data_IF_147917781108
#
_entry.id   IF_147917781108
#
_cell.length_a   1.000
_cell.length_b   1.000
_cell.length_c   1.000
_cell.angle_alpha   90.00
_cell.angle_beta   90.00
_cell.angle_gamma   90.00
#
_symmetry.space_group_name_H-M   'P 1'
#
loop_
_entity.id
_entity.type
_entity.pdbx_description
1 polymer ?
#
# COMPACT_ATOMS: atom_id res chain seq x y z
N UNK A 1 16.05 5.73 7.99
CA UNK A 1 14.77 5.22 7.77
C UNK A 1 14.26 3.68 7.42
N UNK A 2 14.25 3.06 8.86
CA UNK A 2 13.94 1.87 8.76
C UNK A 2 12.30 1.01 9.13
N UNK A 3 11.54 0.45 8.52
CA UNK A 3 10.77 0.18 9.29
C UNK A 3 11.44 -1.44 9.85
N UNK A 4 11.33 -1.37 11.50
CA UNK A 4 11.89 -2.17 12.10
C UNK A 4 13.28 -2.85 11.30
N UNK A 5 13.35 -4.19 10.68
CA UNK A 5 14.76 -4.45 10.70
C UNK A 5 15.13 -4.24 8.94
N UNK A 6 14.19 -3.93 8.55
CA UNK A 6 14.07 -4.36 6.81
C UNK A 6 14.37 -3.03 6.12
N UNK A 7 14.92 -2.97 5.07
CA UNK A 7 15.07 -1.58 4.68
C UNK A 7 14.28 -1.53 3.17
N UNK A 8 12.64 -1.09 3.80
CA UNK A 8 11.55 -1.00 2.94
C UNK A 8 11.97 0.34 2.63
N UNK A 9 11.57 0.56 1.14
CA UNK A 9 11.44 2.09 0.85
C UNK A 9 10.17 2.51 0.64
N UNK A 10 9.22 3.88 0.49
CA UNK A 10 7.72 3.91 0.06
C UNK A 10 7.86 3.45 -1.07
N UNK A 11 8.25 3.54 -1.87
CA UNK A 11 8.35 3.09 -3.42
C UNK A 11 7.86 1.82 -3.54
N UNK A 12 8.80 0.51 -2.58
CA UNK A 12 9.06 -0.58 -2.14
C UNK A 12 7.18 -1.28 -1.84
N UNK A 13 6.63 -0.19 -0.98
CA UNK A 13 4.94 -0.81 -0.40
C UNK A 13 4.38 -0.47 -0.96
N UNK A 14 4.59 0.83 -1.74
CA UNK A 14 3.37 1.00 -2.98
C UNK A 14 3.45 0.01 -4.31
N UNK A 15 4.57 -0.31 -4.29
CA UNK A 15 4.52 -1.62 -5.85
C UNK A 15 4.36 -3.21 -4.98
N UNK A 16 4.26 -3.63 -3.80
CA UNK A 16 3.85 -4.22 -3.08
C UNK A 16 2.14 -4.26 -3.10
N UNK A 17 1.95 -2.97 -2.62
CA UNK A 17 0.16 -2.75 -2.65
C UNK A 17 -0.33 -3.03 -4.01
N UNK A 18 0.34 -2.44 -4.98
CA UNK A 18 -0.47 -2.45 -6.66
C UNK A 18 -0.29 -4.15 -7.19
N UNK A 19 1.27 -4.50 -6.87
CA UNK A 19 1.06 -6.33 -6.60
C UNK A 19 -0.14 -6.95 -6.35
N UNK A 20 -0.19 -7.14 -5.29
CA UNK A 20 -1.28 -7.51 -4.29
C UNK A 20 -2.61 -7.57 -4.88
N UNK A 21 -2.94 -6.14 -5.12
CA UNK A 21 -4.29 -5.54 -5.32
C UNK A 21 -4.66 -5.86 -6.68
N UNK A 22 -3.82 -5.39 -7.77
CA UNK A 22 -4.07 -6.03 -8.93
C UNK A 22 -4.82 -7.54 -9.34
N UNK A 23 -3.55 -8.36 -8.54
CA UNK A 23 -3.83 -9.53 -8.98
C UNK A 23 -4.70 -10.04 -8.25
N UNK A 24 -5.68 -9.59 -6.95
CA UNK A 24 -6.37 -9.95 -6.53
C UNK A 24 -8.06 -9.36 -7.11
N UNK A 25 -8.09 -8.70 -7.78
CA UNK A 25 -8.71 -8.03 -9.02
C UNK A 25 -9.11 -8.59 -10.02
N UNK A 26 -7.74 -9.41 -10.67
CA UNK A 26 -7.89 -9.99 -11.88
C UNK A 26 -8.25 -11.40 -11.92
N UNK A 27 -8.44 -11.96 -10.57
CA UNK A 27 -8.75 -12.90 -10.27
C UNK A 27 -10.51 -12.98 -9.50
N UNK A 28 -10.97 -11.70 -9.54
CA UNK A 28 -12.11 -11.65 -9.56
C UNK A 28 -11.97 -11.78 -7.84
N UNK A 29 -11.92 -11.80 -7.02
CA UNK A 29 -11.57 -12.16 -5.86
C UNK A 29 -11.88 -10.21 -4.77
N UNK A 30 -12.68 -10.51 -4.03
CA UNK A 30 -13.04 -9.05 -3.41
C UNK A 30 -11.72 -8.92 -2.12
N UNK A 31 -11.35 -7.88 -1.79
CA UNK A 31 -10.29 -7.75 -0.88
C UNK A 31 -10.84 -6.23 0.35
N UNK A 32 -10.41 -6.40 0.93
CA UNK A 32 -10.54 -5.39 2.44
C UNK A 32 -9.38 -5.80 2.83
N UNK A 33 -8.72 -4.53 2.58
CA UNK A 33 -7.66 -3.64 3.54
C UNK A 33 -7.43 -3.11 4.87
N UNK A 34 -6.65 -3.26 5.68
CA UNK A 34 -6.91 -2.48 7.31
C UNK A 34 -5.37 -1.83 7.77
N UNK A 35 -5.44 -0.37 7.82
CA UNK A 35 -4.02 -0.08 8.30
C UNK A 35 -3.16 -0.57 9.58
N UNK A 36 -1.96 -0.99 9.22
CA UNK A 36 -1.65 -1.59 10.00
C UNK A 36 -0.61 -0.94 11.42
N UNK A 37 -0.01 -1.37 11.87
CA UNK A 37 1.40 -0.07 12.44
C UNK A 37 2.19 0.25 11.87
N UNK A 38 2.93 1.23 12.03
CA UNK A 38 3.95 1.94 11.84
C UNK A 38 4.79 2.49 12.96
N UNK A 39 5.84 2.34 12.79
CA UNK A 39 6.86 2.70 14.00
C UNK A 39 7.84 4.19 13.71
N UNK A 40 7.77 5.43 13.99
CA UNK A 40 8.52 6.46 13.51
C UNK A 40 8.02 7.76 14.17
N UNK A 41 9.52 8.37 14.68
CA UNK A 41 8.85 9.49 15.53
C UNK A 41 8.38 10.94 14.54
N UNK A 42 8.19 10.67 13.18
CA UNK A 42 8.04 11.48 11.78
C UNK A 42 6.93 10.97 11.42
N UNK A 43 5.70 11.89 11.65
CA UNK A 43 4.72 11.71 11.86
C UNK A 43 3.69 11.85 10.03
N UNK A 44 4.77 12.79 9.60
CA UNK A 44 4.11 13.00 8.37
C UNK A 44 4.56 12.16 7.65
N UNK A 45 5.93 11.55 7.20
CA UNK A 45 6.17 10.27 6.49
C UNK A 45 5.17 9.40 7.52
N UNK A 46 4.75 8.77 8.92
CA UNK A 46 3.86 7.52 8.66
C UNK A 46 2.46 8.00 8.55
N UNK A 47 1.53 9.26 8.27
CA UNK A 47 0.84 9.17 7.58
C UNK A 47 0.52 9.04 5.88
N UNK A 48 2.13 9.63 5.41
CA UNK A 48 2.74 9.52 4.06
C UNK A 48 2.21 7.94 3.89
N UNK A 49 2.88 7.08 4.65
CA UNK A 49 3.08 5.46 4.55
C UNK A 49 2.03 4.78 4.15
N UNK A 50 0.93 5.42 5.30
CA UNK A 50 -0.40 4.42 5.03
C UNK A 50 -1.79 5.65 4.24
N UNK A 51 -0.91 6.31 3.69
CA UNK A 51 -2.12 7.33 2.37
C UNK A 51 -1.46 5.88 0.81
N UNK A 52 -0.49 5.18 1.29
CA UNK A 52 -0.08 4.30 -0.30
C UNK A 52 -0.79 3.89 -0.60
N UNK A 53 -1.01 2.78 0.81
CA UNK A 53 -2.01 1.96 -0.11
C UNK A 53 -3.52 2.06 -0.17
N UNK A 54 -3.97 3.35 0.32
CA UNK A 54 -5.24 3.94 -0.43
C UNK A 54 -4.43 4.83 -1.99
N UNK A 55 -3.80 4.86 -2.09
CA UNK A 55 -3.08 5.64 -3.26
C UNK A 55 -3.05 4.30 -4.21
N UNK A 56 -2.69 3.45 -3.99
CA UNK A 56 -2.40 1.83 -5.31
C UNK A 56 -3.96 1.48 -5.34
N UNK A 57 -4.76 1.40 -4.20
CA UNK A 57 -6.27 1.15 -4.93
C UNK A 57 -6.64 1.84 -5.49
N UNK A 58 -6.73 3.03 -5.31
CA UNK A 58 -7.22 4.41 -6.30
C UNK A 58 -6.51 3.73 -7.85
N UNK A 59 -5.76 3.57 -7.51
CA UNK A 59 -4.91 3.88 -9.28
C UNK A 59 -5.33 2.02 -9.63
N UNK A 60 -5.38 1.30 -9.25
CA UNK A 60 -5.65 -0.23 -9.27
C UNK A 60 -7.11 -0.08 -9.99
N UNK A 61 -7.94 0.42 -8.97
CA UNK A 61 -9.67 0.65 -9.43
C UNK A 61 -9.55 1.57 -10.65
N UNK A 62 -8.71 2.29 -10.66
CA UNK A 62 -9.29 3.37 -12.06
C UNK A 62 -8.26 2.22 -13.02
N UNK A 63 -7.46 1.45 -13.27
CA UNK A 63 -6.97 0.43 -14.31
C UNK A 63 -7.98 -0.48 -14.83
N UNK A 64 -8.61 -1.38 -13.83
CA UNK A 64 -9.69 -1.95 -13.78
C UNK A 64 -11.56 -1.54 -14.35
N UNK A 65 -11.11 -0.12 -14.50
CA UNK A 65 -12.49 0.93 -14.58
C UNK A 65 -13.67 -0.32 -13.59
N UNK A 66 -13.10 -0.55 -12.54
CA UNK A 66 -14.57 -0.84 -11.62
C UNK A 66 -15.39 0.25 -10.85
#
# INVERSE_FOLDING_TARGET
YHLGKLALTDTGIYRRDMQVLSTCVAAGIPVASVIGGGYGNDFDALIYRHSLLYRAALEVYRQFKL
#
